data_IF_197974558770
#
_entry.id   IF_197974558770
#
_cell.length_a   1.000
_cell.length_b   1.000
_cell.length_c   1.000
_cell.angle_alpha   90.00
_cell.angle_beta   90.00
_cell.angle_gamma   90.00
#
_symmetry.space_group_name_H-M   'P 1'
#
loop_
_entity.id
_entity.type
_entity.pdbx_description
1 polymer ?
#
# COMPACT_ATOMS: atom_id res chain seq x y z
N UNK A 1 14.57 28.61 38.47
CA UNK A 1 15.38 27.22 38.09
C UNK A 1 14.21 26.05 37.79
N UNK A 2 13.66 25.56 37.76
CA UNK A 2 12.71 24.66 37.23
C UNK A 2 12.19 24.94 35.91
N UNK A 3 11.72 26.02 35.37
CA UNK A 3 11.08 26.20 33.96
C UNK A 3 12.19 25.84 33.21
N UNK A 4 13.69 25.94 33.28
CA UNK A 4 14.73 25.84 31.74
C UNK A 4 14.87 24.33 32.14
N UNK A 5 14.65 23.02 32.89
CA UNK A 5 14.65 22.05 32.05
C UNK A 5 13.52 21.36 31.94
N UNK A 6 11.96 21.90 32.15
CA UNK A 6 10.87 21.62 31.61
C UNK A 6 11.19 21.84 30.28
N UNK A 7 11.44 22.86 29.70
CA UNK A 7 11.48 23.39 28.01
C UNK A 7 12.89 22.10 27.68
N UNK A 8 13.83 21.73 28.40
CA UNK A 8 15.00 21.02 28.04
C UNK A 8 14.29 19.63 28.16
N UNK A 9 13.28 19.24 28.72
CA UNK A 9 12.97 17.50 28.66
C UNK A 9 11.81 17.85 27.69
N UNK A 10 10.80 18.81 27.13
CA UNK A 10 10.19 18.70 25.97
C UNK A 10 10.64 18.76 24.68
N UNK A 11 12.00 19.25 24.36
CA UNK A 11 13.01 19.01 23.22
C UNK A 11 13.60 17.58 23.24
N UNK A 12 14.12 17.17 24.59
CA UNK A 12 14.53 15.63 24.45
C UNK A 12 13.28 14.66 24.23
N UNK A 13 11.94 15.16 24.53
CA UNK A 13 10.55 14.67 23.92
C UNK A 13 10.16 14.42 22.37
N UNK A 14 10.34 15.37 22.24
CA UNK A 14 10.01 15.64 20.53
C UNK A 14 10.93 14.90 19.63
N UNK A 15 12.40 14.41 20.26
CA UNK A 15 13.07 13.49 19.31
C UNK A 15 12.68 11.94 18.88
N UNK A 16 12.04 11.69 20.18
CA UNK A 16 11.19 10.13 20.26
C UNK A 16 9.93 10.13 19.21
N UNK A 17 9.82 11.19 18.47
CA UNK A 17 8.47 10.92 17.99
C UNK A 17 8.30 11.13 16.63
N UNK A 18 9.38 10.74 15.83
CA UNK A 18 9.85 10.35 14.44
C UNK A 18 9.78 9.09 13.97
N UNK A 19 8.41 8.35 14.96
CA UNK A 19 8.27 7.28 14.39
C UNK A 19 7.11 7.34 13.30
N UNK A 20 6.99 8.18 12.59
CA UNK A 20 6.04 8.49 11.22
C UNK A 20 6.25 7.45 10.03
N UNK A 21 5.23 6.83 9.67
CA UNK A 21 5.24 6.00 8.29
C UNK A 21 5.26 7.15 7.51
N UNK A 22 6.68 6.92 6.61
CA UNK A 22 6.86 7.96 5.49
C UNK A 22 6.09 7.11 4.00
N UNK A 23 5.25 8.09 3.62
CA UNK A 23 4.73 7.79 2.00
C UNK A 23 5.38 8.65 0.90
N UNK A 24 5.60 7.46 -0.15
CA UNK A 24 6.26 8.23 -1.30
C UNK A 24 5.01 7.45 -2.46
N UNK A 25 5.07 8.55 -3.32
CA UNK A 25 4.02 8.14 -4.50
C UNK A 25 4.73 8.55 -5.60
N UNK A 26 4.64 7.28 -6.32
CA UNK A 26 5.50 7.32 -7.75
C UNK A 26 4.53 7.00 -9.00
N UNK A 27 4.60 7.83 -9.98
CA UNK A 27 3.96 7.44 -11.45
C UNK A 27 4.84 6.27 -12.12
N UNK A 28 4.31 5.37 -12.05
CA UNK A 28 4.65 4.18 -12.55
C UNK A 28 4.09 4.23 -13.93
N UNK A 29 5.04 3.92 -14.74
CA UNK A 29 4.96 3.86 -16.27
C UNK A 29 5.44 2.92 -17.26
N UNK A 30 4.39 1.75 -17.65
CA UNK A 30 5.29 0.50 -18.31
C UNK A 30 4.31 0.64 -19.74
N UNK A 31 4.80 -0.14 -20.52
CA UNK A 31 4.76 -0.88 -21.70
C UNK A 31 4.12 -2.26 -21.58
N UNK A 32 2.70 -2.59 -22.20
CA UNK A 32 2.58 -4.39 -22.18
C UNK A 32 3.25 -5.03 -23.07
N UNK A 33 3.12 -4.70 -24.36
CA UNK A 33 4.14 -4.94 -25.66
C UNK A 33 4.91 -3.64 -25.88
N UNK A 34 6.39 -4.58 -25.96
CA UNK A 34 7.59 -4.03 -26.36
C UNK A 34 7.46 -3.83 -27.64
N UNK A 35 7.03 -3.71 -28.53
CA UNK A 35 6.58 -3.28 -30.27
C UNK A 35 5.81 -2.42 -30.43
N UNK A 36 4.85 -2.11 -29.09
CA UNK A 36 3.88 -0.88 -29.59
C UNK A 36 4.68 0.32 -28.81
N UNK A 37 5.41 1.50 -29.23
CA UNK A 37 5.59 2.53 -28.41
C UNK A 37 5.04 4.00 -28.32
N UNK A 38 3.39 3.86 -28.09
CA UNK A 38 2.38 4.23 -28.31
C UNK A 38 1.39 4.04 -27.23
N UNK A 39 1.31 2.81 -26.64
CA UNK A 39 0.29 2.33 -25.62
C UNK A 39 1.23 2.57 -24.21
N UNK A 40 1.21 3.45 -23.85
CA UNK A 40 1.96 4.16 -22.30
C UNK A 40 1.04 4.03 -20.84
N UNK A 41 0.98 3.24 -20.41
CA UNK A 41 0.02 2.66 -19.14
C UNK A 41 0.75 3.54 -18.18
N UNK A 42 0.03 4.21 -17.35
CA UNK A 42 0.47 4.75 -15.93
C UNK A 42 -0.27 4.33 -14.77
N UNK A 43 0.35 3.91 -13.70
CA UNK A 43 -0.31 3.61 -12.71
C UNK A 43 0.04 4.20 -11.08
N UNK A 44 -0.56 4.85 -10.24
CA UNK A 44 0.01 5.45 -9.24
C UNK A 44 0.24 4.69 -8.28
N UNK A 45 1.45 4.69 -8.08
CA UNK A 45 2.28 3.62 -6.88
C UNK A 45 2.53 4.36 -5.84
N UNK A 46 2.48 3.46 -4.32
CA UNK A 46 2.64 3.84 -3.01
C UNK A 46 3.52 3.36 -2.32
N UNK A 47 4.87 4.28 -2.26
CA UNK A 47 5.55 3.03 -0.80
C UNK A 47 5.91 3.71 0.03
N UNK A 48 4.69 2.90 1.08
CA UNK A 48 5.39 3.12 2.22
C UNK A 48 5.99 2.48 3.54
N UNK A 49 6.38 3.54 4.08
CA UNK A 49 7.79 2.98 4.79
C UNK A 49 7.43 3.42 6.41
N UNK A 50 7.76 2.34 6.93
CA UNK A 50 7.03 2.23 8.62
C UNK A 50 8.30 1.44 9.57
N UNK A 51 8.24 1.60 10.74
CA UNK A 51 9.16 1.02 11.83
C UNK A 51 9.07 -0.69 11.48
N UNK A 52 7.96 -1.31 11.14
CA UNK A 52 8.15 -2.61 10.97
C UNK A 52 8.32 -3.11 9.76
N UNK A 53 8.62 -2.46 8.26
CA UNK A 53 9.11 -2.74 7.45
C UNK A 53 8.37 -1.55 6.23
N UNK A 54 8.30 -1.86 4.72
CA UNK A 54 7.48 -1.17 4.12
C UNK A 54 6.60 -1.95 2.86
N UNK A 55 5.66 -0.80 2.16
CA UNK A 55 5.02 -2.04 1.47
C UNK A 55 4.95 -1.20 0.02
N UNK A 56 4.74 -1.95 -1.12
CA UNK A 56 4.78 -0.77 -2.17
C UNK A 56 3.58 -1.59 -2.88
N UNK A 57 3.13 -0.98 -3.07
CA UNK A 57 1.33 -1.02 -3.83
C UNK A 57 0.48 0.11 -4.88
N UNK A 58 -0.38 -0.86 -5.39
CA UNK A 58 -1.56 0.22 -6.29
C UNK A 58 -2.44 1.26 -5.58
N UNK A 59 -2.01 2.45 -5.62
CA UNK A 59 -3.48 3.45 -5.00
C UNK A 59 -4.58 2.56 -5.20
N UNK A 60 -4.91 2.92 -6.64
CA UNK A 60 -6.62 2.47 -7.38
C UNK A 60 -6.60 1.04 -6.85
N UNK A 61 -6.20 0.10 -6.84
CA UNK A 61 -6.06 -1.07 -6.29
C UNK A 61 -6.07 -1.24 -5.08
N UNK A 62 -5.59 -0.64 -3.92
CA UNK A 62 -6.23 -0.38 -2.24
C UNK A 62 -7.29 0.70 -2.14
N UNK A 63 -7.83 1.82 -2.70
CA UNK A 63 -8.93 2.22 -2.56
C UNK A 63 -10.02 1.34 -3.56
N UNK A 64 -10.35 0.57 -4.58
CA UNK A 64 -11.39 -0.40 -4.50
C UNK A 64 -11.66 -1.16 -3.59
N UNK A 65 -10.45 -2.14 -3.67
CA UNK A 65 -10.37 -2.76 -2.51
C UNK A 65 -11.13 -2.69 -1.13
N UNK A 66 -10.62 -1.14 -0.87
CA UNK A 66 -11.34 -0.56 0.70
C UNK A 66 -13.24 0.01 0.13
N UNK A 67 -13.29 0.34 -0.61
CA UNK A 67 -14.72 0.67 -0.91
C UNK A 67 -15.44 -0.46 -0.75
N UNK A 68 -14.97 -1.59 -1.75
CA UNK A 68 -16.01 -2.77 -1.55
C UNK A 68 -15.52 -3.62 -0.34
N UNK A 69 -15.03 -3.33 0.53
CA UNK A 69 -14.48 -3.93 1.89
C UNK A 69 -16.11 -3.07 2.68
N UNK A 70 -16.06 -1.60 2.39
CA UNK A 70 -17.41 -0.98 3.28
C UNK A 70 -18.39 -1.38 2.62
N UNK A 71 -18.29 -1.24 1.38
CA UNK A 71 -19.81 -1.58 0.78
C UNK A 71 -20.43 -3.25 1.08
N UNK A 72 -19.68 -4.14 1.34
CA UNK A 72 -19.79 -5.68 1.70
C UNK A 72 -20.11 -6.04 3.17
N UNK A 73 -19.65 -5.11 3.96
CA UNK A 73 -19.90 -5.20 5.12
C UNK A 73 -21.25 -4.46 5.31
N UNK A 74 -21.40 -3.03 4.89
CA UNK A 74 -23.14 -2.60 4.89
C UNK A 74 -23.74 -3.50 4.17
N UNK A 75 -23.98 -4.19 2.97
CA UNK A 75 -24.86 -5.10 2.18
C UNK A 75 -24.95 -5.98 3.17
N UNK A 76 -24.08 -6.58 3.48
CA UNK A 76 -24.05 -8.21 4.88
C UNK A 76 -25.06 -7.06 6.45
N UNK A 77 -24.86 -6.08 6.75
CA UNK A 77 -25.11 -5.60 7.48
C UNK A 77 -27.24 -5.50 7.29
N UNK A 78 -27.20 -5.00 6.72
CA UNK A 78 -28.54 -4.81 6.01
C UNK A 78 -29.36 -5.39 5.26
N UNK A 79 -28.73 -6.85 5.36
CA UNK A 79 -29.22 -7.77 4.39
C UNK A 79 -29.83 -7.06 2.59
N UNK A 80 -29.02 -6.29 1.96
CA UNK A 80 -29.29 -5.61 1.27
C UNK A 80 -27.99 -6.03 0.04
N UNK A 81 -28.60 -6.15 -1.57
CA UNK A 81 -27.97 -6.81 -2.65
C UNK A 81 -27.49 -5.86 -3.54
N UNK A 82 -27.23 -4.78 -2.87
CA UNK A 82 -27.35 -3.55 -3.51
C UNK A 82 -25.74 -3.09 -4.32
N UNK A 83 -25.78 -3.18 -5.37
CA UNK A 83 -24.46 -3.47 -6.61
C UNK A 83 -23.33 -2.89 -6.11
N UNK A 84 -22.29 -3.22 -6.15
CA UNK A 84 -20.87 -2.78 -5.62
C UNK A 84 -20.45 -1.42 -6.38
N UNK A 85 -20.60 -0.44 -6.90
CA UNK A 85 -20.37 0.55 -7.86
C UNK A 85 -18.80 1.17 -7.51
N UNK A 86 -17.72 0.34 -8.39
CA UNK A 86 -16.56 0.50 -8.61
C UNK A 86 -16.34 2.40 -9.39
N UNK A 87 -16.44 2.80 -8.52
CA UNK A 87 -16.46 4.22 -8.36
C UNK A 87 -15.02 5.26 -8.97
N UNK A 88 -13.71 4.22 -9.10
CA UNK A 88 -12.48 5.08 -9.76
C UNK A 88 -11.73 4.60 -10.72
N UNK A 89 -10.50 4.82 -10.80
CA UNK A 89 -9.60 3.90 -11.82
C UNK A 89 -9.59 2.25 -11.49
N UNK A 90 -9.84 1.53 -12.58
CA UNK A 90 -9.09 0.30 -12.29
C UNK A 90 -7.87 0.46 -11.99
N UNK A 91 -7.11 0.49 -11.05
CA UNK A 91 -5.69 -0.33 -10.78
C UNK A 91 -5.23 -1.28 -11.85
N UNK A 92 -4.13 -1.37 -12.50
CA UNK A 92 -4.03 -2.37 -13.60
C UNK A 92 -2.58 -3.18 -12.94
N UNK A 93 -1.73 -2.73 -11.58
CA UNK A 93 -1.07 -3.46 -11.01
C UNK A 93 -1.42 -4.40 -9.62
N UNK A 94 -1.99 -4.99 -9.82
CA UNK A 94 -2.37 -5.71 -8.85
C UNK A 94 -1.24 -6.53 -7.57
N UNK A 95 -0.12 -6.59 -8.38
CA UNK A 95 0.67 -7.36 -7.00
C UNK A 95 1.43 -6.29 -5.65
N UNK A 96 1.71 -6.48 -4.89
CA UNK A 96 2.14 -5.95 -3.76
C UNK A 96 3.77 -6.50 -3.15
N UNK A 97 4.38 -5.53 -3.03
CA UNK A 97 5.63 -5.90 -2.55
C UNK A 97 6.11 -5.93 -1.12
N UNK A 98 6.31 -6.29 0.01
CA UNK A 98 6.32 -6.32 1.93
C UNK A 98 7.80 -6.50 1.59
N UNK A 99 8.27 -5.43 2.57
CA UNK A 99 9.55 -5.62 3.04
C UNK A 99 9.57 -5.62 4.82
N UNK A 100 9.94 -6.65 5.33
CA UNK A 100 9.47 -6.55 6.81
C UNK A 100 11.04 -6.30 7.39
N UNK A 101 10.90 -5.48 8.53
CA UNK A 101 12.23 -5.18 9.39
C UNK A 101 12.48 -5.75 10.21
N UNK A 102 13.45 -6.61 11.35
CA UNK A 102 15.17 -6.19 10.52
C UNK A 102 15.80 -6.42 9.46
N UNK A 103 14.87 -7.95 9.23
CA UNK A 103 15.63 -8.99 8.43
C UNK A 103 15.86 -8.81 7.32
N UNK A 104 14.89 -7.29 6.53
CA UNK A 104 15.02 -7.31 5.17
C UNK A 104 14.55 -8.45 4.48
N UNK A 105 13.33 -9.28 5.27
CA UNK A 105 13.05 -10.45 4.34
C UNK A 105 11.63 -9.37 3.18
N UNK A 106 11.57 -9.80 1.81
CA UNK A 106 11.02 -9.38 1.00
C UNK A 106 10.61 -10.61 0.46
N UNK A 107 8.57 -9.84 0.52
CA UNK A 107 7.81 -10.74 -0.04
C UNK A 107 7.12 -10.30 -1.59
N UNK A 108 7.12 -10.84 -2.34
CA UNK A 108 6.51 -10.57 -3.55
C UNK A 108 4.92 -11.33 -3.74
N UNK A 109 4.20 -10.42 -3.27
CA UNK A 109 2.40 -10.91 -2.93
C UNK A 109 1.80 -10.50 -4.29
N UNK A 110 1.65 -11.53 -5.36
CA UNK A 110 1.28 -11.68 -6.41
C UNK A 110 -0.73 -12.19 -6.11
N UNK A 111 -1.63 -11.69 -7.16
CA UNK A 111 -3.33 -12.53 -7.12
C UNK A 111 -3.08 -13.24 -8.27
N UNK A 112 -2.90 -15.37 -8.36
CA UNK A 112 -3.40 -15.97 -9.11
C UNK A 112 -4.39 -17.09 -8.88
N UNK A 113 -5.33 -16.28 -10.12
CA UNK A 113 -6.59 -15.90 -10.00
C UNK A 113 -7.11 -15.30 -9.12
N UNK A 114 -8.32 -16.27 -7.55
CA UNK A 114 -8.62 -16.06 -6.41
C UNK A 114 -7.74 -15.97 -5.03
N UNK A 115 -6.59 -16.48 -5.31
CA UNK A 115 -5.52 -16.60 -4.36
C UNK A 115 -4.52 -15.84 -4.64
N UNK A 116 -3.74 -15.18 -3.33
CA UNK A 116 -2.56 -14.63 -2.98
C UNK A 116 -1.65 -15.74 -2.72
N UNK A 117 -0.55 -15.10 -3.87
CA UNK A 117 0.53 -16.30 -3.58
C UNK A 117 1.63 -15.32 -3.23
N UNK A 118 2.93 -16.19 -2.21
CA UNK A 118 4.28 -15.17 -2.41
C UNK A 118 5.08 -15.56 -3.40
N UNK A 119 5.81 -15.25 -4.60
CA UNK A 119 6.54 -15.46 -5.48
C UNK A 119 7.37 -16.02 -5.24
N UNK A 120 8.15 -15.37 -3.63
CA UNK A 120 9.14 -16.07 -3.24
C UNK A 120 9.41 -17.39 -2.87
N UNK A 121 8.10 -18.15 -3.08
CA UNK A 121 7.97 -19.57 -2.23
C UNK A 121 8.65 -20.69 -3.06
N UNK A 122 8.42 -20.30 -4.43
CA UNK A 122 8.39 -21.12 -5.59
C UNK A 122 9.96 -21.34 -6.34
N UNK A 123 10.72 -20.91 -5.26
CA UNK A 123 12.39 -20.83 -5.68
C UNK A 123 13.18 -21.93 -5.01
N UNK A 124 12.84 -23.54 -4.76
CA UNK A 124 13.79 -24.68 -4.07
C UNK A 124 13.54 -25.29 -4.74
#
# INVERSE_FOLDING_TARGET
MMRKYVLIFLIFFSLKVFSQTQRFYYDYQFQADSTDLETKISELMVLDIGKKGSKYYSEYVFQNDSVMNVQFKKNMSTHSDDPISMSGKQGIVAYKVLKSYPNFKINHIVSLDMTLYNANNKLN
#
